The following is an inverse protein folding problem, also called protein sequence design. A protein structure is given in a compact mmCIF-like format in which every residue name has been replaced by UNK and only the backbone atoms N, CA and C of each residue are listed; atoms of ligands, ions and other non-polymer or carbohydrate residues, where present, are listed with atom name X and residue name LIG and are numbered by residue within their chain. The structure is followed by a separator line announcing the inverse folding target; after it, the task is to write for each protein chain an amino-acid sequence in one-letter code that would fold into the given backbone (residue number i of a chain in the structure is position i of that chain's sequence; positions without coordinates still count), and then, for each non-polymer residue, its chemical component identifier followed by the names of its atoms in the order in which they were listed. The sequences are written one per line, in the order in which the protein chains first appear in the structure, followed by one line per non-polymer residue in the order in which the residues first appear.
data_IF_580764950357
#
_entry.id   IF_580764950357
#
_cell.length_a   1.000
_cell.length_b   1.000
_cell.length_c   1.000
_cell.angle_alpha   90.00
_cell.angle_beta   90.00
_cell.angle_gamma   90.00
#
_symmetry.space_group_name_H-M   'P 1'
#
loop_
_entity.id
_entity.type
_entity.pdbx_description
1 polymer ?
#
# COMPACT_ATOMS: atom_id res chain seq x y z
N UNK A 1 1.24 -22.72 -22.02
CA UNK A 1 2.31 -22.97 -22.05
C UNK A 1 2.75 -23.67 -23.59
N UNK A 2 3.71 -23.33 -24.24
CA UNK A 2 4.14 -24.44 -24.85
C UNK A 2 5.44 -25.18 -24.65
N UNK A 3 5.67 -25.74 -23.56
CA UNK A 3 6.67 -26.70 -22.91
C UNK A 3 7.05 -27.40 -23.84
N UNK A 4 8.98 -27.48 -24.25
CA UNK A 4 9.49 -28.30 -24.82
C UNK A 4 10.98 -28.37 -24.41
N UNK A 5 11.35 -28.45 -25.11
CA UNK A 5 12.83 -29.18 -24.86
C UNK A 5 13.95 -27.71 -24.38
N UNK A 6 13.52 -26.40 -24.85
CA UNK A 6 13.89 -25.33 -24.58
C UNK A 6 13.23 -24.49 -23.58
N UNK A 7 12.32 -24.21 -23.82
CA UNK A 7 11.13 -23.54 -23.55
C UNK A 7 10.16 -23.89 -22.35
N UNK A 8 10.51 -22.93 -21.21
CA UNK A 8 9.99 -23.53 -19.85
C UNK A 8 9.91 -24.98 -19.32
N UNK A 9 11.20 -24.75 -19.27
CA UNK A 9 11.88 -26.19 -18.92
C UNK A 9 11.64 -26.13 -17.22
N UNK A 10 12.21 -25.32 -16.47
CA UNK A 10 11.89 -25.23 -14.88
C UNK A 10 10.80 -24.04 -14.76
N UNK A 11 9.52 -24.28 -15.14
CA UNK A 11 8.25 -23.63 -14.80
C UNK A 11 7.26 -24.08 -14.51
N UNK A 12 7.18 -24.13 -13.17
CA UNK A 12 5.87 -24.74 -12.50
C UNK A 12 4.99 -24.67 -12.60
N UNK A 13 4.43 -23.37 -12.80
CA UNK A 13 3.00 -23.08 -12.93
C UNK A 13 2.76 -21.86 -14.02
N UNK A 14 2.13 -21.31 -14.39
CA UNK A 14 2.17 -19.65 -15.16
C UNK A 14 0.14 -20.02 -15.08
N UNK A 15 -0.43 -18.13 -14.48
CA UNK A 15 -1.30 -17.94 -14.31
C UNK A 15 -1.47 -16.45 -14.67
N UNK A 16 -2.59 -16.31 -16.00
CA UNK A 16 -3.45 -14.91 -15.91
C UNK A 16 -3.31 -14.17 -14.90
N UNK A 17 -2.73 -13.20 -14.34
CA UNK A 17 -3.21 -11.96 -13.56
C UNK A 17 -4.57 -11.32 -13.78
N UNK A 18 -5.63 -10.84 -13.01
CA UNK A 18 -6.36 -9.39 -13.48
C UNK A 18 -5.29 -8.69 -14.07
N UNK A 19 -6.00 -8.05 -15.11
CA UNK A 19 -5.09 -6.77 -15.69
C UNK A 19 -5.46 -5.20 -14.51
N UNK A 20 -4.53 -4.47 -14.43
CA UNK A 20 -4.59 -3.45 -14.14
C UNK A 20 -6.12 -2.59 -14.40
N UNK A 21 -6.63 -2.51 -15.49
CA UNK A 21 -7.98 -2.02 -15.65
C UNK A 21 -9.58 -2.75 -14.97
N UNK A 22 -8.96 -3.91 -15.26
CA UNK A 22 -10.15 -4.87 -14.70
C UNK A 22 -9.91 -4.93 -13.03
N UNK A 23 -9.04 -4.64 -12.69
CA UNK A 23 -8.60 -4.21 -11.21
C UNK A 23 -9.22 -2.85 -10.67
N UNK A 24 -9.19 -1.84 -11.35
CA UNK A 24 -10.14 -0.65 -11.40
C UNK A 24 -11.41 -0.39 -11.61
N UNK A 25 -11.93 -1.55 -12.51
CA UNK A 25 -12.92 -1.65 -12.35
C UNK A 25 -13.87 -2.51 -11.39
N UNK A 26 -12.98 -3.23 -10.69
CA UNK A 26 -13.55 -4.02 -9.69
C UNK A 26 -13.43 -3.16 -8.29
N UNK A 27 -12.87 -2.02 -8.14
CA UNK A 27 -12.32 -1.45 -6.99
C UNK A 27 -12.27 -0.02 -7.63
N UNK A 28 -13.61 0.57 -7.91
CA UNK A 28 -13.84 1.65 -8.15
C UNK A 28 -13.44 2.92 -7.63
N UNK A 29 -12.77 4.56 -7.61
CA UNK A 29 -12.42 5.25 -6.83
C UNK A 29 -13.83 6.02 -6.60
N UNK A 30 -14.55 6.31 -5.55
CA UNK A 30 -15.29 7.62 -5.39
C UNK A 30 -14.79 8.96 -5.80
N UNK A 31 -14.98 9.94 -6.42
CA UNK A 31 -15.06 11.24 -6.85
C UNK A 31 -14.72 11.84 -5.60
N UNK A 32 -15.39 11.35 -4.18
CA UNK A 32 -14.79 11.78 -2.93
C UNK A 32 -13.28 11.71 -2.64
N UNK A 33 -12.83 9.87 -2.73
CA UNK A 33 -11.93 9.49 -2.45
C UNK A 33 -10.77 10.21 -3.72
N UNK A 34 -10.94 10.23 -4.86
CA UNK A 34 -10.28 11.09 -5.78
C UNK A 34 -9.40 12.40 -5.34
N UNK A 35 -10.76 13.11 -5.31
CA UNK A 35 -10.31 14.78 -4.46
C UNK A 35 -9.17 14.54 -3.02
N UNK A 36 -9.81 13.85 -2.13
CA UNK A 36 -8.84 13.76 -1.19
C UNK A 36 -7.46 13.01 -1.53
N UNK A 37 -7.27 12.15 -2.64
CA UNK A 37 -6.19 11.84 -2.68
C UNK A 37 -4.97 13.03 -3.43
N UNK A 38 -5.54 13.84 -4.10
CA UNK A 38 -5.36 14.44 -5.04
C UNK A 38 -4.56 16.36 -3.90
N UNK A 39 -5.72 16.28 -3.15
CA UNK A 39 -5.39 16.79 -2.07
C UNK A 39 -4.20 16.70 -1.03
N UNK A 40 -4.02 15.50 -0.31
CA UNK A 40 -3.30 14.64 0.37
C UNK A 40 -1.36 14.78 -0.54
N UNK A 41 -2.05 14.47 -1.99
CA UNK A 41 -0.48 14.69 -2.60
C UNK A 41 0.12 16.34 -2.88
N UNK A 42 -1.07 17.01 -2.44
CA UNK A 42 -0.85 18.63 -2.88
C UNK A 42 -0.22 19.41 -1.13
N UNK A 43 -0.73 18.51 -0.49
CA UNK A 43 -0.23 18.89 0.89
C UNK A 43 1.25 18.58 1.14
N UNK A 44 1.57 16.95 1.14
CA UNK A 44 2.52 16.74 0.94
C UNK A 44 3.66 17.35 -0.02
N UNK A 45 3.63 17.33 -1.14
CA UNK A 45 4.13 18.46 -1.67
C UNK A 45 4.77 19.91 -1.73
N UNK A 46 3.44 20.46 -1.11
CA UNK A 46 4.16 21.69 -0.44
C UNK A 46 5.02 21.49 0.89
N UNK A 47 4.56 20.71 1.85
CA UNK A 47 5.74 20.04 2.81
C UNK A 47 6.69 20.07 2.18
N UNK A 48 7.17 19.28 1.28
CA UNK A 48 8.69 18.95 0.91
C UNK A 48 9.09 20.21 0.49
N UNK A 49 8.56 21.13 -0.56
CA UNK A 49 8.94 21.89 -0.82
C UNK A 49 8.83 23.22 0.07
N UNK A 50 8.75 22.94 1.70
CA UNK A 50 8.53 24.04 2.51
C UNK A 50 7.93 25.32 2.59
N UNK A 51 6.86 24.88 1.64
CA UNK A 51 5.71 26.07 1.60
C UNK A 51 4.40 25.61 3.10
N UNK A 52 4.49 24.84 3.56
CA UNK A 52 3.68 24.06 4.61
C UNK A 52 4.72 23.92 6.34
N UNK A 53 4.84 24.28 6.74
CA UNK A 53 5.65 23.85 7.43
C UNK A 53 5.51 22.60 8.84
N UNK A 54 4.73 22.65 8.19
CA UNK A 54 4.21 20.71 9.01
C UNK A 54 5.55 19.75 8.81
N UNK A 55 5.44 18.99 9.82
CA UNK A 55 6.66 17.53 9.48
C UNK A 55 5.78 16.72 9.02
N UNK A 56 5.95 15.77 7.92
CA UNK A 56 5.14 14.93 7.40
C UNK A 56 5.78 13.65 8.14
N UNK A 57 4.82 13.06 8.61
CA UNK A 57 5.04 11.55 8.69
C UNK A 57 4.79 10.64 8.69
N UNK A 58 5.25 9.10 8.10
CA UNK A 58 4.90 8.57 7.40
C UNK A 58 4.61 7.17 8.71
N UNK A 59 3.86 6.54 8.96
CA UNK A 59 3.68 5.76 10.10
C UNK A 59 2.55 4.79 10.10
N UNK A 60 2.99 3.53 10.75
CA UNK A 60 1.88 2.32 10.84
C UNK A 60 2.67 1.00 10.99
N UNK A 61 2.09 -0.15 10.89
CA UNK A 61 2.44 -0.99 11.07
C UNK A 61 3.51 -1.64 9.92
N UNK A 62 4.22 -2.71 10.06
CA UNK A 62 5.23 -2.97 9.71
C UNK A 62 5.11 -3.46 8.09
N UNK A 63 4.03 -4.40 7.83
CA UNK A 63 3.15 -4.90 6.71
C UNK A 63 1.81 -5.65 7.23
N UNK A 64 0.92 -5.21 6.41
CA UNK A 64 -0.56 -5.55 6.96
C UNK A 64 -0.85 -6.70 6.23
N UNK A 65 -0.92 -7.80 7.28
CA UNK A 65 -1.42 -9.01 6.85
C UNK A 65 -2.94 -9.62 7.46
N UNK A 66 -3.41 -8.59 7.92
CA UNK A 66 -4.93 -8.83 8.40
C UNK A 66 -5.64 -7.51 8.45
N UNK A 67 -6.29 -7.42 7.13
CA UNK A 67 -7.57 -6.40 6.95
C UNK A 67 -8.20 -5.62 8.08
N UNK A 68 -9.03 -6.22 8.46
CA UNK A 68 -9.48 -5.85 10.08
C UNK A 68 -8.82 -5.16 11.08
N UNK A 69 -7.65 -5.85 11.46
CA UNK A 69 -6.95 -5.20 12.41
C UNK A 69 -5.95 -3.78 11.66
N UNK A 70 -5.71 -3.66 10.39
CA UNK A 70 -5.70 -2.34 9.68
C UNK A 70 -6.38 -1.46 9.65
N UNK A 71 -7.99 -1.77 9.68
CA UNK A 71 -8.66 -1.04 9.57
C UNK A 71 -9.29 -0.28 11.04
N UNK A 72 -9.23 -1.37 11.78
CA UNK A 72 -9.22 -0.61 13.36
C UNK A 72 -7.64 0.73 13.68
N UNK A 73 -6.64 0.07 13.19
CA UNK A 73 -5.34 0.94 13.29
C UNK A 73 -5.91 2.41 12.86
N UNK A 74 -5.96 1.89 11.50
CA UNK A 74 -6.42 3.57 10.75
C UNK A 74 -7.65 4.04 11.39
N UNK A 75 -8.69 3.62 12.16
CA UNK A 75 -9.66 4.74 12.62
C UNK A 75 -8.83 5.70 13.97
N UNK A 76 -8.14 4.64 15.25
CA UNK A 76 -7.37 4.96 15.32
C UNK A 76 -6.14 6.05 15.53
N UNK A 77 -5.97 5.79 14.46
CA UNK A 77 -4.58 6.48 13.18
C UNK A 77 -5.67 8.22 12.95
N UNK A 78 -6.88 8.47 12.70
CA UNK A 78 -7.13 9.18 11.83
C UNK A 78 -7.48 10.20 13.01
N UNK A 79 -8.45 9.44 14.47
CA UNK A 79 -8.11 10.26 15.18
C UNK A 79 -6.88 11.25 15.64
N UNK A 80 -5.89 10.18 16.22
CA UNK A 80 -4.97 11.34 16.03
C UNK A 80 -4.32 12.41 15.35
N UNK A 81 -4.52 12.02 13.97
CA UNK A 81 -3.66 13.03 12.79
C UNK A 81 -4.74 13.73 13.04
N UNK A 82 -6.22 13.69 13.41
CA UNK A 82 -6.87 15.26 13.77
C UNK A 82 -6.58 16.19 14.98
N UNK A 83 -5.85 15.39 16.16
CA UNK A 83 -5.41 16.07 17.22
C UNK A 83 -4.14 17.30 17.15
N UNK A 84 -3.34 16.29 15.93
CA UNK A 84 -1.55 16.43 15.47
C UNK A 84 -1.63 17.67 14.69
N UNK A 85 -2.89 18.00 14.06
CA UNK A 85 -3.00 18.55 12.11
C UNK A 85 -2.14 19.99 12.22
N UNK A 86 -1.90 20.90 13.77
CA UNK A 86 -1.33 21.79 13.19
C UNK A 86 -0.21 21.83 13.69
N UNK A 87 0.73 20.46 13.76
CA UNK A 87 2.02 20.59 13.83
C UNK A 87 2.90 19.47 12.71
N UNK A 88 1.92 18.25 12.78
CA UNK A 88 2.24 17.19 11.87
C UNK A 88 1.35 16.68 10.66
N UNK A 89 1.51 16.24 9.60
CA UNK A 89 0.84 15.84 8.48
C UNK A 89 1.17 14.25 8.63
N UNK A 90 0.35 13.45 9.16
CA UNK A 90 0.15 12.00 9.42
C UNK A 90 -0.37 11.18 8.16
N UNK A 91 0.68 10.03 7.94
CA UNK A 91 0.27 9.57 6.52
C UNK A 91 0.25 8.05 7.52
N UNK A 92 -0.58 7.32 6.98
CA UNK A 92 -0.41 5.63 7.13
C UNK A 92 0.16 5.05 6.38
N UNK A 93 0.64 4.31 7.22
CA UNK A 93 2.06 3.16 5.81
C UNK A 93 1.38 1.93 6.09
N UNK A 94 0.85 1.28 4.73
CA UNK A 94 0.29 0.08 4.37
C UNK A 94 1.09 -0.38 3.09
N UNK A 95 2.29 -1.54 3.65
CA UNK A 95 2.71 -2.14 2.97
C UNK A 95 2.64 -3.84 3.05
N UNK A 96 2.35 -4.01 2.09
CA UNK A 96 1.64 -5.79 1.73
C UNK A 96 2.98 -6.55 2.35
N UNK A 97 3.75 -6.41 1.68
CA UNK A 97 4.93 -7.41 1.77
C UNK A 97 6.19 -6.57 2.20
N UNK A 98 6.90 -7.46 3.40
CA UNK A 98 8.49 -7.29 3.68
C UNK A 98 9.34 -8.39 2.72
N UNK A 99 10.62 -8.00 1.94
CA UNK A 99 11.29 -8.69 1.21
C UNK A 99 12.34 -9.83 2.31
N UNK A 100 11.68 -11.12 2.03
CA UNK A 100 12.54 -11.90 3.22
C UNK A 100 14.16 -11.58 2.70
N UNK A 101 15.14 -12.22 3.71
CA UNK A 101 16.26 -12.22 3.49
C UNK A 101 17.14 -13.63 3.18
N UNK A 102 15.98 -14.51 3.69
CA UNK A 102 16.35 -15.92 3.44
C UNK A 102 14.83 -16.55 3.62
N UNK A 103 14.72 -17.69 2.35
CA UNK A 103 13.64 -18.60 1.94
C UNK A 103 13.63 -19.48 3.43
N UNK A 104 12.52 -19.06 3.78
CA UNK A 104 12.32 -19.97 5.25
C UNK A 104 11.80 -21.03 4.50
N UNK A 105 12.28 -22.08 3.91
CA UNK A 105 12.02 -23.66 3.43
C UNK A 105 10.89 -24.03 4.41
N UNK A 106 9.67 -23.61 4.82
CA UNK A 106 8.74 -24.80 5.29
C UNK A 106 8.95 -25.95 4.64
N UNK A 107 9.28 -27.22 4.86
CA UNK A 107 8.96 -28.62 4.42
C UNK A 107 7.67 -28.64 4.23
N UNK A 108 7.24 -28.46 2.97
CA UNK A 108 6.00 -29.34 2.45
C UNK A 108 6.27 -31.13 2.25
N UNK A 109 5.78 -31.60 3.53
CA UNK A 109 5.92 -32.91 3.43
C UNK A 109 4.73 -33.57 2.26
#
# INVERSE_FOLDING_TARGET
MQKDALNNVHITDEQVLMTPEQLKAAFPLSLQQEAQIADSRKTISDIIAGRDPRLLVVCGPCSIHEPETALEYARRFKALAAEVSDSLYLVMRVYFEKPPYHCRLERVD
#
